data_IF_156629371528
#
_entry.id   IF_156629371528
#
_cell.length_a   1.000
_cell.length_b   1.000
_cell.length_c   1.000
_cell.angle_alpha   90.00
_cell.angle_beta   90.00
_cell.angle_gamma   90.00
#
_symmetry.space_group_name_H-M   'P 1'
#
loop_
_entity.id
_entity.type
_entity.pdbx_description
1 polymer ?
#
# COMPACT_ATOMS: atom_id res chain seq x y z
N UNK A 1 -32.57 -30.26 10.40
CA UNK A 1 -31.30 -28.91 10.32
C UNK A 1 -30.27 -29.91 9.22
N UNK A 2 -29.91 -29.33 8.43
CA UNK A 2 -28.79 -29.86 7.66
C UNK A 2 -27.75 -28.63 7.63
N UNK A 3 -26.60 -28.56 7.78
CA UNK A 3 -25.79 -27.96 7.81
C UNK A 3 -24.98 -28.13 6.50
N UNK A 4 -24.94 -27.38 5.44
CA UNK A 4 -24.06 -27.62 4.37
C UNK A 4 -22.75 -26.92 4.18
N UNK A 5 -21.76 -28.04 4.57
CA UNK A 5 -20.36 -27.74 5.19
C UNK A 5 -19.34 -27.21 4.00
N UNK A 6 -19.93 -27.47 2.49
CA UNK A 6 -19.19 -26.70 1.71
C UNK A 6 -19.66 -24.96 1.62
N UNK A 7 -20.99 -24.87 1.72
CA UNK A 7 -21.67 -22.98 1.90
C UNK A 7 -20.50 -22.71 3.10
N UNK A 8 -20.55 -23.58 4.29
CA UNK A 8 -19.84 -22.52 5.17
C UNK A 8 -18.40 -22.54 5.31
N UNK A 9 -17.97 -23.07 4.34
CA UNK A 9 -16.54 -23.25 4.47
C UNK A 9 -15.89 -21.67 3.58
N UNK A 10 -17.20 -22.09 2.03
CA UNK A 10 -16.93 -20.74 1.47
C UNK A 10 -16.91 -19.58 2.09
N UNK A 11 -17.96 -19.13 3.28
CA UNK A 11 -18.25 -17.91 3.65
C UNK A 11 -16.86 -17.82 4.37
N UNK A 12 -16.31 -18.69 5.26
CA UNK A 12 -15.14 -18.14 6.01
C UNK A 12 -14.03 -17.61 4.97
N UNK A 13 -13.74 -18.36 4.32
CA UNK A 13 -12.67 -18.17 3.26
C UNK A 13 -12.99 -16.58 2.65
N UNK A 14 -14.05 -16.51 2.29
CA UNK A 14 -14.47 -15.38 1.51
C UNK A 14 -14.23 -14.10 2.62
N UNK A 15 -14.54 -14.24 4.01
CA UNK A 15 -14.66 -13.11 4.91
C UNK A 15 -13.39 -13.28 5.83
N UNK A 16 -12.44 -13.93 5.64
CA UNK A 16 -11.02 -14.19 5.96
C UNK A 16 -10.26 -13.17 4.42
N UNK A 17 -10.54 -13.60 3.43
CA UNK A 17 -10.02 -12.74 2.09
C UNK A 17 -10.46 -11.29 2.29
N UNK A 18 -11.84 -10.89 2.52
CA UNK A 18 -11.95 -9.60 2.66
C UNK A 18 -11.29 -8.44 4.24
N UNK A 19 -11.41 -9.88 5.06
CA UNK A 19 -10.55 -8.46 6.33
C UNK A 19 -9.07 -8.41 5.60
N UNK A 20 -8.41 -9.43 5.25
CA UNK A 20 -7.39 -9.46 4.68
C UNK A 20 -6.85 -7.87 3.51
N UNK A 21 -8.09 -8.23 2.76
CA UNK A 21 -7.66 -7.06 1.64
C UNK A 21 -8.32 -5.77 2.60
N UNK A 22 -8.78 -5.32 3.58
CA UNK A 22 -9.39 -4.10 4.11
C UNK A 22 -8.40 -3.88 4.93
N UNK A 23 -7.60 -4.57 5.26
CA UNK A 23 -6.47 -4.72 6.05
C UNK A 23 -5.16 -4.09 5.27
N UNK A 24 -4.93 -4.86 4.12
CA UNK A 24 -4.12 -4.10 2.51
C UNK A 24 -4.37 -2.49 2.40
N UNK A 25 -5.77 -2.54 2.08
CA UNK A 25 -5.95 -0.67 1.50
C UNK A 25 -5.58 -0.08 3.03
N UNK A 26 -5.66 -0.29 4.19
CA UNK A 26 -5.84 0.41 5.64
C UNK A 26 -4.24 0.51 5.51
N UNK A 27 -3.19 -0.13 5.33
CA UNK A 27 -1.65 -0.17 5.00
C UNK A 27 -1.20 0.36 4.21
N UNK A 28 -2.12 0.84 3.20
CA UNK A 28 -1.53 1.67 1.93
C UNK A 28 -2.17 2.91 1.99
N UNK A 29 -3.05 3.58 2.47
CA UNK A 29 -3.38 4.73 3.30
C UNK A 29 -2.44 5.03 4.09
N UNK A 30 -1.92 4.50 5.28
CA UNK A 30 -1.06 4.43 6.49
C UNK A 30 0.16 4.89 5.97
N UNK A 31 0.68 3.91 4.75
CA UNK A 31 1.91 4.02 4.05
C UNK A 31 1.68 5.56 3.53
N UNK A 32 1.10 6.30 3.31
CA UNK A 32 0.83 7.92 2.30
C UNK A 32 1.00 8.53 3.52
N UNK A 33 0.61 8.35 4.38
CA UNK A 33 0.56 9.52 5.48
C UNK A 33 1.76 9.51 6.18
N UNK A 34 2.63 8.25 6.29
CA UNK A 34 3.55 7.93 6.66
C UNK A 34 4.71 8.28 5.83
N UNK A 35 5.12 8.50 4.75
CA UNK A 35 5.65 9.31 3.86
C UNK A 35 5.41 10.42 3.98
N UNK A 36 4.60 11.12 4.06
CA UNK A 36 4.70 12.52 4.14
C UNK A 36 4.73 12.87 5.74
N UNK A 37 4.78 12.69 6.61
CA UNK A 37 5.34 12.55 7.85
C UNK A 37 7.03 12.48 7.56
N UNK A 38 7.60 11.26 7.28
CA UNK A 38 9.01 11.02 7.02
C UNK A 38 9.52 12.14 6.19
N UNK A 39 9.32 12.82 5.44
CA UNK A 39 9.35 14.25 4.57
C UNK A 39 9.34 15.16 4.98
N UNK A 40 8.84 15.47 6.39
CA UNK A 40 8.97 16.70 7.19
C UNK A 40 10.13 16.98 7.49
N UNK A 41 11.18 15.91 8.07
CA UNK A 41 12.29 16.38 8.15
C UNK A 41 13.51 15.55 6.97
N UNK A 42 14.76 15.48 7.60
CA UNK A 42 15.63 15.73 6.78
C UNK A 42 16.55 13.82 7.37
N UNK A 43 16.90 13.20 7.10
CA UNK A 43 16.86 11.78 7.15
C UNK A 43 18.40 11.33 7.09
N UNK A 44 19.08 10.50 7.69
CA UNK A 44 20.88 9.85 7.01
C UNK A 44 21.54 11.42 6.57
N UNK A 45 21.53 12.51 7.39
CA UNK A 45 22.26 13.63 6.81
C UNK A 45 21.99 14.14 5.29
N UNK A 46 20.98 13.49 5.00
CA UNK A 46 20.31 14.10 3.23
C UNK A 46 20.16 15.83 3.47
N UNK A 47 20.55 16.50 2.29
CA UNK A 47 20.73 17.78 2.17
C UNK A 47 19.14 18.14 1.59
N UNK A 48 18.58 17.45 1.07
CA UNK A 48 16.96 17.85 1.09
C UNK A 48 15.88 16.82 1.36
N UNK A 49 14.78 17.12 1.97
CA UNK A 49 13.40 16.60 2.39
C UNK A 49 13.39 15.01 1.40
N UNK A 50 13.03 13.61 1.66
CA UNK A 50 12.71 13.01 0.84
C UNK A 50 12.22 11.94 1.70
N UNK A 51 11.04 11.23 0.67
CA UNK A 51 10.44 9.91 1.29
C UNK A 51 11.24 8.52 1.64
N UNK A 52 11.06 7.81 2.37
CA UNK A 52 11.50 6.75 2.64
C UNK A 52 11.78 5.85 1.57
N UNK A 53 12.58 5.08 1.07
CA UNK A 53 12.32 4.14 0.06
C UNK A 53 12.36 2.78 0.37
N UNK A 54 11.89 2.51 1.66
CA UNK A 54 11.83 1.19 2.74
C UNK A 54 10.51 1.56 3.55
N UNK A 55 9.51 0.25 3.98
CA UNK A 55 8.93 0.38 5.10
C UNK A 55 9.71 0.27 6.02
N UNK A 56 11.03 -0.82 6.56
CA UNK A 56 11.44 -1.09 7.52
C UNK A 56 13.17 -0.66 7.03
N UNK A 57 13.85 0.39 7.91
CA UNK A 57 14.72 0.48 7.58
C UNK A 57 15.97 0.14 7.42
N UNK A 58 17.19 -0.14 6.77
CA UNK A 58 18.08 -0.94 6.87
C UNK A 58 19.02 -0.76 8.50
N UNK A 59 19.68 -1.83 9.10
CA UNK A 59 20.04 -1.24 9.82
C UNK A 59 21.39 -0.50 10.54
N UNK A 60 21.21 0.99 11.26
CA UNK A 60 21.81 1.86 11.41
C UNK A 60 21.07 2.93 10.89
N UNK A 61 20.44 2.97 10.10
CA UNK A 61 20.03 4.30 9.09
C UNK A 61 18.24 4.22 9.16
N UNK A 62 18.08 5.43 8.78
CA UNK A 62 16.95 6.07 8.92
C UNK A 62 16.33 5.93 7.10
N UNK A 63 16.35 4.60 6.55
CA UNK A 63 16.20 5.14 5.16
C UNK A 63 14.90 4.43 4.59
N UNK A 64 13.97 4.03 6.24
CA UNK A 64 12.98 3.65 5.92
C UNK A 64 11.30 4.20 6.62
N UNK A 65 10.37 3.85 6.93
CA UNK A 65 8.94 4.33 7.76
C UNK A 65 9.45 3.82 9.24
N UNK A 66 9.87 2.74 9.72
CA UNK A 66 10.30 2.47 10.79
C UNK A 66 11.96 1.75 11.04
N UNK A 67 12.53 2.38 12.25
CA UNK A 67 13.74 1.81 12.48
C UNK A 67 13.94 1.35 13.78
N UNK A 68 15.04 0.62 14.33
CA UNK A 68 15.55 0.61 15.47
C UNK A 68 16.17 1.88 15.75
N UNK A 69 16.10 2.34 17.04
CA UNK A 69 17.34 3.53 17.50
C UNK A 69 18.74 2.26 18.33
N UNK A 70 19.68 3.16 18.88
CA UNK A 70 20.50 2.25 19.41
C UNK A 70 20.30 1.59 20.69
N UNK A 71 19.12 2.17 21.00
CA UNK A 71 18.78 1.56 22.86
C UNK A 71 17.47 0.73 22.69
N UNK A 72 17.46 -0.07 21.08
CA UNK A 72 16.19 -1.23 20.84
C UNK A 72 14.99 -0.44 20.86
N UNK A 73 14.46 0.41 21.16
CA UNK A 73 13.20 1.32 20.75
C UNK A 73 13.27 1.43 19.53
N UNK A 74 11.39 1.10 19.03
CA UNK A 74 11.37 1.72 17.72
C UNK A 74 11.00 3.26 17.37
N UNK A 75 11.40 3.70 16.18
CA UNK A 75 11.44 4.83 16.24
C UNK A 75 10.66 5.36 14.33
N UNK A 76 9.76 6.42 13.92
CA UNK A 76 9.85 6.68 12.60
C UNK A 76 8.42 6.89 12.68
N UNK A 77 7.26 6.51 11.51
CA UNK A 77 6.51 7.54 11.40
C UNK A 77 5.15 6.22 11.37
N UNK A 78 5.84 5.21 11.26
CA UNK A 78 5.21 4.19 11.51
C UNK A 78 5.09 3.19 12.64
N UNK A 79 4.11 3.24 13.66
CA UNK A 79 3.62 2.64 14.81
C UNK A 79 4.88 1.35 15.59
N UNK A 80 4.69 1.02 16.37
CA UNK A 80 5.96 0.02 17.08
C UNK A 80 4.95 -1.19 16.47
N UNK A 81 3.78 -1.81 17.05
CA UNK A 81 2.96 -2.38 16.29
C UNK A 81 3.13 -3.19 15.14
N UNK A 82 3.12 -2.64 14.36
CA UNK A 82 3.51 -2.42 12.89
C UNK A 82 4.79 -3.22 12.45
N UNK A 83 5.44 -1.89 12.92
CA UNK A 83 6.78 -1.94 12.62
C UNK A 83 7.23 -3.33 12.69
N UNK A 84 7.40 -4.39 13.86
CA UNK A 84 7.23 -5.20 14.59
C UNK A 84 7.39 -6.31 13.60
N UNK A 85 6.20 -6.22 13.52
CA UNK A 85 5.07 -7.24 12.64
C UNK A 85 5.65 -7.26 11.41
N UNK A 86 5.85 -6.54 10.80
CA UNK A 86 6.45 -6.25 8.95
C UNK A 86 8.09 -6.47 9.06
N UNK A 87 9.11 -6.12 10.25
CA UNK A 87 10.18 -6.29 10.86
C UNK A 87 10.09 -8.10 10.11
N UNK A 88 9.34 -8.56 10.99
CA UNK A 88 9.30 -10.46 11.25
C UNK A 88 9.52 -10.74 9.65
N UNK A 89 8.47 -10.19 8.83
CA UNK A 89 7.89 -10.12 7.36
C UNK A 89 9.40 -9.78 6.36
N UNK A 90 9.98 -8.37 6.95
CA UNK A 90 10.58 -7.71 5.58
C UNK A 90 12.30 -7.95 5.93
N UNK A 91 12.44 -8.46 7.43
CA UNK A 91 14.17 -8.76 7.28
C UNK A 91 15.19 -9.10 6.25
N UNK A 92 14.00 -10.57 5.66
CA UNK A 92 14.91 -11.17 4.50
C UNK A 92 14.42 -10.88 3.66
N UNK A 93 15.09 -10.38 2.71
CA UNK A 93 14.55 -9.59 1.39
C UNK A 93 14.31 -10.81 0.61
N UNK A 94 15.52 -12.20 0.53
CA UNK A 94 15.07 -12.84 0.23
C UNK A 94 14.20 -14.28 0.21
N UNK A 95 13.46 -13.87 1.73
CA UNK A 95 12.41 -14.78 1.88
C UNK A 95 11.26 -13.67 2.52
N UNK A 96 10.63 -12.98 2.26
CA UNK A 96 9.38 -11.90 2.86
C UNK A 96 8.03 -12.93 3.23
N UNK A 97 7.91 -12.35 4.38
CA UNK A 97 6.53 -13.21 4.84
C UNK A 97 5.65 -11.97 4.54
N UNK A 98 4.30 -12.60 4.52
CA UNK A 98 3.06 -11.93 3.98
C UNK A 98 2.79 -10.90 5.80
N UNK A 99 1.78 -9.76 5.56
CA UNK A 99 1.60 -9.22 6.72
C UNK A 99 0.39 -9.33 6.34
N UNK A 100 -0.58 -9.71 7.39
CA UNK A 100 -1.98 -10.37 7.48
C UNK A 100 -2.20 -11.01 6.09
N UNK A 101 -1.14 -11.88 4.97
CA UNK A 101 -1.86 -12.38 4.05
C UNK A 101 -1.78 -11.71 2.81
N UNK A 102 -0.71 -10.72 2.74
CA UNK A 102 -0.08 -9.27 1.52
C UNK A 102 1.19 -9.42 1.98
N UNK A 103 1.56 -8.77 1.00
CA UNK A 103 3.30 -8.57 0.89
C UNK A 103 2.89 -6.90 -0.21
N UNK A 104 3.71 -6.31 0.60
CA UNK A 104 3.82 -4.82 0.07
C UNK A 104 5.13 -4.78 -0.39
N UNK A 105 5.23 -3.60 -1.68
CA UNK A 105 6.73 -3.30 -2.94
C UNK A 105 6.60 -1.51 -2.36
N UNK A 106 7.77 -1.43 -1.92
CA UNK A 106 7.41 0.41 -2.28
C UNK A 106 7.90 0.56 -4.20
N UNK A 107 7.35 0.81 -5.15
CA UNK A 107 8.39 1.00 -6.26
C UNK A 107 8.48 2.62 -6.17
N UNK A 108 9.27 2.91 -6.96
CA UNK A 108 10.22 3.79 -7.18
C UNK A 108 10.21 4.60 -8.44
N UNK A 109 9.29 4.33 -9.20
CA UNK A 109 8.86 5.38 -10.57
C UNK A 109 7.62 5.26 -10.62
N UNK A 110 6.66 5.76 -11.34
CA UNK A 110 5.46 5.90 -12.45
C UNK A 110 5.66 6.03 -13.65
N UNK A 111 4.73 5.42 -14.57
CA UNK A 111 4.75 5.01 -15.24
C UNK A 111 3.76 6.23 -16.51
N UNK A 112 3.26 6.16 -17.44
CA UNK A 112 2.74 7.16 -18.41
C UNK A 112 1.46 7.02 -18.02
N UNK A 113 0.83 6.52 -17.15
CA UNK A 113 -0.63 6.29 -16.94
C UNK A 113 -0.68 7.04 -15.79
N UNK A 114 0.01 7.25 -14.90
CA UNK A 114 -0.08 8.06 -13.52
C UNK A 114 -0.17 9.51 -14.02
N UNK A 115 -0.77 10.18 -12.92
CA UNK A 115 -0.62 11.51 -13.21
C UNK A 115 0.63 11.95 -13.24
N UNK A 116 0.80 13.43 -13.99
CA UNK A 116 1.85 13.51 -14.44
C UNK A 116 2.50 13.02 -15.67
N UNK A 117 2.65 11.72 -15.84
CA UNK A 117 3.10 11.04 -16.83
C UNK A 117 4.37 9.92 -16.44
N UNK A 118 5.04 9.67 -16.90
CA UNK A 118 6.58 8.48 -16.83
C UNK A 118 7.55 9.91 -15.78
N UNK A 119 7.82 9.15 -14.70
CA UNK A 119 9.12 9.78 -13.88
C UNK A 119 9.92 8.79 -12.81
N UNK A 120 10.96 9.21 -12.46
CA UNK A 120 11.49 7.97 -11.66
C UNK A 120 11.32 8.93 -10.23
N UNK A 121 10.86 8.42 -9.00
CA UNK A 121 11.06 9.19 -8.25
C UNK A 121 12.79 9.39 -7.66
N UNK A 122 13.85 8.56 -7.80
CA UNK A 122 14.83 8.70 -7.69
C UNK A 122 15.73 9.51 -8.22
N UNK A 123 16.40 10.85 -7.63
CA UNK A 123 17.13 11.74 -7.29
C UNK A 123 18.26 11.57 -6.85
N UNK A 124 19.50 11.58 -7.58
CA UNK A 124 20.71 11.41 -6.81
C UNK A 124 20.98 10.47 -5.49
N UNK A 125 20.26 9.51 -5.83
CA UNK A 125 20.55 8.20 -4.41
C UNK A 125 19.26 8.90 -3.49
N UNK A 126 18.43 10.27 -3.70
CA UNK A 126 17.02 10.36 -2.35
C UNK A 126 16.02 10.17 -3.64
N UNK A 127 14.80 9.63 -2.91
CA UNK A 127 13.72 9.62 -3.60
C UNK A 127 12.84 10.76 -2.87
N UNK A 128 12.63 11.48 -4.16
CA UNK A 128 12.49 13.09 -4.12
C UNK A 128 11.17 13.22 -5.04
N UNK A 129 11.09 12.48 -6.28
CA UNK A 129 10.16 12.84 -7.56
C UNK A 129 8.41 12.31 -7.06
N UNK A 130 8.50 11.38 -5.87
CA UNK A 130 7.48 11.12 -5.29
C UNK A 130 7.83 9.78 -4.69
N UNK A 131 6.52 8.91 -4.75
CA UNK A 131 6.73 7.26 -3.67
C UNK A 131 4.90 6.99 -4.15
N UNK A 132 5.66 5.70 -4.32
CA UNK A 132 4.07 4.86 -4.80
C UNK A 132 4.26 3.06 -3.82
N UNK A 133 3.45 2.58 -3.69
CA UNK A 133 2.99 1.43 -3.11
C UNK A 133 2.59 0.68 -3.48
N UNK A 134 3.05 -0.92 -3.93
CA UNK A 134 1.83 -2.13 -4.45
C UNK A 134 1.79 -3.34 -3.23
N UNK A 135 0.67 -3.76 -3.40
CA UNK A 135 0.19 -4.92 -2.56
C UNK A 135 -0.60 -5.94 -2.96
N UNK A 136 0.00 -7.00 -2.91
CA UNK A 136 -0.70 -8.11 -3.39
C UNK A 136 -0.62 -9.24 -2.11
N UNK A 137 -1.78 -10.39 -2.72
CA UNK A 137 -1.62 -11.25 -1.97
C UNK A 137 -1.11 -12.10 -2.21
N UNK A 138 -0.97 -12.83 -0.78
CA UNK A 138 0.28 -14.22 -1.07
C UNK A 138 0.20 -15.23 -1.38
N UNK A 139 -1.51 -15.57 -1.81
CA UNK A 139 -2.10 -16.88 -2.18
C UNK A 139 -3.39 -16.03 -2.96
N UNK A 140 -3.18 -16.16 -4.39
CA UNK A 140 -4.81 -15.97 -4.83
C UNK A 140 -5.83 -17.02 -4.70
N UNK A 141 -6.66 -16.26 -4.01
CA UNK A 141 -8.39 -16.26 -3.77
C UNK A 141 -8.12 -17.60 -2.61
N UNK A 142 -6.84 -17.13 -2.00
CA UNK A 142 -6.59 -17.81 -0.85
C UNK A 142 -6.31 -16.95 0.70
N UNK A 143 -5.97 -16.05 0.43
CA UNK A 143 -5.43 -15.10 1.08
C UNK A 143 -5.63 -13.60 0.87
N UNK A 144 -6.04 -13.65 -0.68
CA UNK A 144 -6.76 -12.30 -1.13
C UNK A 144 -6.79 -12.40 -2.52
N UNK A 145 -7.20 -11.57 -3.34
CA UNK A 145 -7.97 -11.57 -5.01
C UNK A 145 -7.62 -10.29 -5.34
N UNK A 146 -7.69 -9.16 -4.94
CA UNK A 146 -7.28 -7.94 -5.37
C UNK A 146 -5.70 -7.50 -5.12
N UNK A 147 -5.22 -6.87 -6.35
CA UNK A 147 -3.93 -6.39 -6.11
C UNK A 147 -3.82 -4.69 -5.91
N UNK A 148 -3.24 -4.26 -4.75
CA UNK A 148 -3.70 -2.68 -4.78
C UNK A 148 -2.39 -1.82 -4.90
N UNK A 149 -2.64 -0.65 -5.56
CA UNK A 149 -1.56 0.46 -6.08
C UNK A 149 -2.23 1.54 -5.23
N UNK A 150 -0.89 2.52 -4.08
CA UNK A 150 -1.18 3.74 -4.14
C UNK A 150 -0.09 5.14 -4.36
N UNK A 151 -0.22 5.90 -4.84
CA UNK A 151 0.59 6.86 -5.07
C UNK A 151 0.72 8.30 -4.20
N UNK A 152 1.15 9.25 -4.44
CA UNK A 152 1.23 10.21 -3.64
C UNK A 152 0.07 11.36 -3.47
N UNK A 153 -0.99 11.41 -4.14
CA UNK A 153 -2.64 11.67 -4.00
C UNK A 153 -3.33 10.73 -3.08
N UNK A 154 -3.01 9.44 -2.30
CA UNK A 154 -3.99 8.99 -1.80
C UNK A 154 -4.76 7.80 -2.00
N UNK A 155 -5.19 8.16 -3.56
CA UNK A 155 -6.15 7.23 -4.22
C UNK A 155 -5.58 5.71 -3.91
N UNK A 156 -6.39 4.80 -3.43
CA UNK A 156 -6.03 3.52 -3.56
C UNK A 156 -6.56 2.90 -4.64
N UNK A 157 -6.24 2.07 -5.63
CA UNK A 157 -6.55 1.47 -6.87
C UNK A 157 -6.85 -0.14 -6.49
N UNK A 158 -7.48 -0.79 -7.02
CA UNK A 158 -7.73 -2.06 -6.91
C UNK A 158 -7.42 -2.66 -8.29
N UNK A 159 -6.82 -3.76 -8.73
CA UNK A 159 -7.00 -4.67 -9.57
C UNK A 159 -7.17 -6.37 -9.33
N UNK A 160 -7.91 -7.27 -10.15
CA UNK A 160 -7.50 -8.42 -9.70
C UNK A 160 -6.35 -9.14 -10.77
N UNK A 161 -5.82 -9.37 -11.10
CA UNK A 161 -4.35 -10.04 -11.98
C UNK A 161 -4.57 -11.40 -11.98
N UNK A 162 -5.32 -12.18 -11.61
CA UNK A 162 -6.02 -13.40 -12.03
C UNK A 162 -4.80 -14.48 -10.95
N UNK A 163 -5.02 -15.84 -11.95
CA UNK A 163 -3.44 -16.05 -11.26
C UNK A 163 -2.02 -16.34 -10.85
N UNK A 164 -1.64 -15.03 -12.02
CA UNK A 164 -0.40 -14.19 -12.23
C UNK A 164 0.30 -13.20 -11.32
N UNK A 165 -1.27 -13.39 -9.92
CA UNK A 165 -0.84 -11.77 -9.44
C UNK A 165 0.51 -11.79 -8.09
N UNK A 166 0.71 -12.61 -7.80
CA UNK A 166 2.00 -12.61 -7.32
C UNK A 166 3.40 -13.00 -8.38
N UNK A 167 3.36 -12.82 -9.46
CA UNK A 167 4.40 -12.95 -10.61
C UNK A 167 4.36 -11.48 -11.07
N UNK A 168 2.93 -10.88 -11.11
CA UNK A 168 3.40 -9.96 -11.76
C UNK A 168 3.53 -8.93 -10.88
N UNK A 169 2.87 -9.10 -9.75
CA UNK A 169 3.82 -8.21 -8.58
C UNK A 169 5.44 -8.29 -8.91
N UNK A 170 6.16 -8.79 -8.45
CA UNK A 170 7.77 -9.30 -8.03
C UNK A 170 7.97 -8.53 -9.24
N UNK A 171 7.36 -8.92 -10.74
CA UNK A 171 7.89 -7.35 -11.60
C UNK A 171 7.78 -6.17 -11.41
N UNK A 172 6.42 -6.07 -10.89
CA UNK A 172 5.87 -4.89 -10.34
C UNK A 172 6.90 -3.45 -10.39
N UNK A 173 7.38 -2.48 -11.25
CA UNK A 173 8.40 -1.73 -10.74
C UNK A 173 8.00 -0.24 -10.81
N UNK A 174 7.11 -0.16 -11.62
CA UNK A 174 6.33 1.24 -11.25
C UNK A 174 4.33 1.50 -11.06
N UNK A 175 4.57 2.74 -10.36
CA UNK A 175 2.88 3.11 -10.27
C UNK A 175 2.51 3.48 -11.20
N UNK A 176 1.09 2.67 -12.25
CA UNK A 176 0.81 2.76 -13.37
C UNK A 176 -0.54 2.24 -13.60
N UNK A 177 -1.84 3.37 -12.96
CA UNK A 177 -3.16 2.90 -12.90
C UNK A 177 -3.60 3.30 -13.53
N UNK A 178 -3.43 2.42 -15.25
CA UNK A 178 -4.19 2.38 -16.69
C UNK A 178 -5.62 2.23 -15.94
N UNK A 179 -6.31 2.53 -17.51
CA UNK A 179 -8.08 2.98 -17.53
C UNK A 179 -8.29 1.14 -16.64
N UNK A 180 -7.68 -0.07 -16.73
CA UNK A 180 -7.82 -0.88 -16.32
C UNK A 180 -8.40 -1.18 -14.78
N UNK A 181 -7.75 -0.28 -13.79
CA UNK A 181 -7.14 -0.25 -12.69
C UNK A 181 -8.56 0.31 -12.01
N UNK A 182 -9.15 0.04 -10.74
CA UNK A 182 -11.03 0.49 -10.02
C UNK A 182 -10.41 1.47 -9.22
N UNK A 183 -10.82 2.76 -8.44
CA UNK A 183 -10.44 3.07 -7.24
C UNK A 183 -11.09 1.90 -6.18
N UNK A 184 -10.21 1.35 -4.84
CA UNK A 184 -11.31 1.39 -4.20
C UNK A 184 -12.97 2.01 -3.48
N UNK A 185 -13.73 1.26 -3.10
CA UNK A 185 -14.93 2.07 -2.97
C UNK A 185 -15.23 1.40 -1.02
N UNK A 186 -14.02 1.58 -0.47
CA UNK A 186 -14.06 1.70 1.04
C UNK A 186 -14.16 3.43 1.55
N UNK A 187 -14.42 4.14 0.38
CA UNK A 187 -15.08 5.31 0.78
C UNK A 187 -15.85 5.39 0.94
N UNK A 188 -16.82 5.07 2.15
CA UNK A 188 -18.14 5.10 2.31
C UNK A 188 -18.70 6.31 1.36
N UNK A 189 -19.68 6.39 0.44
CA UNK A 189 -20.22 7.51 -0.31
C UNK A 189 -20.44 8.88 0.66
N UNK A 190 -19.31 10.09 -0.05
CA UNK A 190 -20.03 11.13 0.37
C UNK A 190 -21.24 10.98 -0.49
N UNK A 191 -22.55 10.77 0.00
CA UNK A 191 -24.00 11.44 -0.40
C UNK A 191 -24.03 13.08 -0.96
N UNK A 192 -23.49 13.01 -2.13
CA UNK A 192 -23.79 14.12 -3.03
C UNK A 192 -25.40 14.55 -3.19
N UNK A 193 -26.27 14.67 -2.11
CA UNK A 193 -27.29 15.24 -2.70
C UNK A 193 -27.77 15.99 -3.47
N UNK A 194 -27.99 15.65 -4.46
CA UNK A 194 -28.24 16.57 -5.94
C UNK A 194 -29.71 17.16 -5.15
N UNK A 195 -29.57 18.43 -4.78
CA UNK A 195 -31.12 19.27 -4.66
C UNK A 195 -30.86 19.71 -5.60
N UNK A 196 -31.72 18.95 -6.50
CA UNK A 196 -32.82 19.52 -7.81
C UNK A 196 -33.03 21.09 -7.28
N UNK A 197 -32.95 21.97 -8.30
CA UNK A 197 -33.05 23.55 -8.12
C UNK A 197 -34.52 23.43 -8.61
N UNK A 198 -35.34 23.53 -8.22
CA UNK A 198 -36.20 23.56 -8.76
C UNK A 198 -36.69 25.71 -9.12
N UNK A 199 -37.29 25.81 -10.44
CA UNK A 199 -37.47 27.08 -11.22
C UNK A 199 -38.57 27.31 -11.07
N UNK A 200 -38.70 28.60 -10.04
CA UNK A 200 -40.04 29.02 -9.23
C UNK A 200 -40.57 29.98 -10.95
N UNK A 201 -42.11 29.92 -11.43
CA UNK A 201 -42.22 30.62 -12.20
C UNK A 201 -42.89 31.70 -12.37
N UNK A 202 -42.43 32.95 -12.64
CA UNK A 202 -43.52 34.11 -12.87
C UNK A 202 -44.39 34.20 -13.13
#
# INVERSE_FOLDING_TARGET
WFFDTKVGREEILNRRIGANELNAIEICRGFVEAQHEYALEKHDGAKVNQYAQRIISSPGKHDGLAWQNADGTWGGPVGEEVAKELEQGYSNPSQPQPYHGYYFKVLKAQGPAAPLGEMDFMVGGAMIGGFALAAAPAEYRVTGVMTFIVGPDGVVYEKDLGPDTLKTFQSMDKYNPDKTWKITKDDVEEDVQEQGSEPQPQ
#
